data_IF_638435017534
#
_entry.id   IF_638435017534
#
_cell.length_a   1.000
_cell.length_b   1.000
_cell.length_c   1.000
_cell.angle_alpha   90.00
_cell.angle_beta   90.00
_cell.angle_gamma   90.00
#
_symmetry.space_group_name_H-M   'P 1'
#
loop_
_entity.id
_entity.type
_entity.pdbx_description
1 polymer ?
#
# COMPACT_ATOMS: atom_id res chain seq x y z
N UNK A 1 2.13 -21.07 20.37
CA UNK A 1 1.24 -20.42 19.58
C UNK A 1 1.06 -19.80 17.95
N UNK A 2 -0.32 -20.43 17.19
CA UNK A 2 -0.25 -20.03 15.76
C UNK A 2 -0.20 -18.83 15.20
N UNK A 3 0.92 -18.58 14.81
CA UNK A 3 0.66 -16.82 13.73
C UNK A 3 -0.17 -17.79 12.85
N UNK A 4 -1.59 -16.57 13.02
CA UNK A 4 -2.09 -16.85 11.96
C UNK A 4 -1.43 -16.15 10.74
N UNK A 5 -1.88 -16.59 9.35
CA UNK A 5 -1.73 -15.96 8.06
C UNK A 5 -2.45 -14.95 8.03
N UNK A 6 -2.29 -13.41 7.51
CA UNK A 6 -2.87 -12.08 7.37
C UNK A 6 -3.09 -12.05 6.21
N UNK A 7 -4.20 -11.50 5.26
CA UNK A 7 -3.57 -10.98 3.71
C UNK A 7 -3.80 -9.72 4.35
N UNK A 8 -3.03 -8.90 3.43
CA UNK A 8 -2.55 -7.75 3.79
C UNK A 8 -2.48 -6.90 1.91
N UNK A 9 -2.94 -5.59 2.13
CA UNK A 9 -3.11 -4.90 1.25
C UNK A 9 -1.86 -4.02 1.10
N UNK A 10 -1.26 -3.77 0.29
CA UNK A 10 -0.21 -2.61 0.34
C UNK A 10 -0.57 -1.64 -0.81
N UNK A 11 -0.33 -0.05 -0.30
CA UNK A 11 -1.07 0.69 -1.04
C UNK A 11 0.67 1.60 -1.43
N UNK A 12 1.13 2.29 -2.73
CA UNK A 12 1.71 3.05 -2.50
C UNK A 12 0.82 4.17 -3.39
N UNK A 13 0.42 5.27 -2.28
CA UNK A 13 -0.88 6.42 -2.51
C UNK A 13 0.55 7.54 -3.26
N UNK A 14 -0.23 7.71 -4.15
CA UNK A 14 0.26 8.39 -5.40
C UNK A 14 -0.84 9.72 -5.54
N UNK A 15 -0.46 11.38 -6.15
CA UNK A 15 -1.15 11.69 -6.20
C UNK A 15 -2.24 11.61 -7.36
N UNK A 16 -1.81 10.81 -8.24
CA UNK A 16 -2.56 10.52 -9.86
C UNK A 16 -2.51 9.06 -10.06
N UNK A 17 -1.69 8.27 -9.16
CA UNK A 17 -1.91 6.66 -9.21
C UNK A 17 -1.57 6.28 -8.10
N UNK A 18 -2.08 5.06 -7.70
CA UNK A 18 -1.94 4.52 -6.15
C UNK A 18 -1.77 3.04 -6.65
N UNK A 19 -0.82 2.46 -6.28
CA UNK A 19 -0.01 1.12 -6.51
C UNK A 19 -0.32 -0.02 -5.95
N UNK A 20 -0.93 -0.95 -5.95
CA UNK A 20 -1.36 -1.74 -5.06
C UNK A 20 -1.19 -2.91 -5.16
N UNK A 21 -1.05 -3.61 -4.26
CA UNK A 21 -0.33 -4.98 -4.02
C UNK A 21 -0.95 -5.95 -2.64
N UNK A 22 -1.49 -6.79 -3.08
CA UNK A 22 -2.13 -8.35 -2.19
C UNK A 22 -0.89 -9.33 -1.83
N UNK A 23 -0.64 -8.86 -0.34
CA UNK A 23 -0.13 -10.00 -0.12
C UNK A 23 -0.13 -11.01 1.16
N UNK A 24 0.36 -11.98 2.01
CA UNK A 24 -0.08 -12.33 2.86
C UNK A 24 1.38 -13.23 3.68
N UNK A 25 1.07 -13.09 5.06
CA UNK A 25 2.58 -12.92 5.71
C UNK A 25 2.79 -14.17 5.95
N UNK A 26 1.95 -15.13 5.89
CA UNK A 26 2.52 -16.79 5.96
C UNK A 26 3.81 -17.19 5.22
N UNK A 27 3.58 -16.70 3.95
CA UNK A 27 5.21 -16.72 3.37
C UNK A 27 5.85 -15.39 2.99
N UNK A 28 4.98 -15.17 3.16
CA UNK A 28 5.58 -13.13 2.50
C UNK A 28 5.23 -12.97 0.62
N UNK A 29 4.41 -14.14 0.73
CA UNK A 29 4.23 -14.05 -1.16
C UNK A 29 3.26 -12.51 -1.42
N UNK A 30 3.66 -12.02 -2.37
CA UNK A 30 2.88 -11.06 -3.14
C UNK A 30 2.70 -11.05 -4.20
N UNK A 31 1.23 -10.15 -4.69
CA UNK A 31 0.62 -10.09 -5.97
C UNK A 31 0.34 -9.17 -6.87
N UNK A 32 1.06 -8.08 -7.16
CA UNK A 32 1.11 -6.96 -7.65
C UNK A 32 -0.30 -6.83 -8.48
N UNK A 33 -1.17 -5.89 -7.91
CA UNK A 33 -2.58 -5.62 -8.54
C UNK A 33 -2.69 -4.29 -9.50
N UNK A 34 -3.62 -4.57 -10.27
CA UNK A 34 -3.72 -2.91 -11.24
C UNK A 34 -3.54 -1.79 -10.93
N UNK A 35 -2.59 -1.12 -11.12
CA UNK A 35 -2.71 0.30 -10.39
C UNK A 35 -4.18 0.98 -10.66
N UNK A 36 -4.37 2.05 -9.50
CA UNK A 36 -5.66 2.24 -9.23
C UNK A 36 -5.64 4.07 -9.64
N UNK A 37 -6.24 4.72 -10.70
CA UNK A 37 -6.21 5.74 -10.75
C UNK A 37 -6.84 7.27 -9.67
N UNK A 38 -6.23 8.16 -9.39
CA UNK A 38 -6.48 8.30 -7.97
C UNK A 38 -7.79 10.01 -8.58
N UNK A 39 -8.45 9.16 -8.85
CA UNK A 39 -9.39 10.12 -8.91
C UNK A 39 -10.75 9.88 -8.12
N UNK A 40 -12.08 10.40 -8.68
CA UNK A 40 -13.42 10.12 -8.15
C UNK A 40 -13.69 8.81 -8.14
N UNK A 41 -13.03 7.64 -8.88
CA UNK A 41 -13.41 6.35 -9.02
C UNK A 41 -12.52 5.52 -8.21
N UNK A 42 -11.70 6.49 -7.32
CA UNK A 42 -10.81 5.36 -6.54
C UNK A 42 -11.61 4.35 -5.61
N UNK A 43 -12.36 5.50 -4.52
CA UNK A 43 -12.95 4.63 -3.81
C UNK A 43 -13.73 3.73 -4.08
N UNK A 44 -14.76 3.84 -4.96
CA UNK A 44 -15.25 2.56 -5.58
C UNK A 44 -14.66 1.33 -5.89
N UNK A 45 -13.58 1.93 -6.62
CA UNK A 45 -12.18 0.37 -6.94
C UNK A 45 -12.02 -0.15 -5.70
N UNK A 46 -11.28 1.06 -4.95
CA UNK A 46 -10.76 0.23 -3.40
C UNK A 46 -11.58 -0.97 -2.65
N UNK A 47 -13.39 -0.31 -2.48
CA UNK A 47 -14.26 -0.99 -2.11
C UNK A 47 -14.22 -2.65 -2.99
N UNK A 48 -14.52 -1.71 -4.25
CA UNK A 48 -14.36 -4.00 -4.74
C UNK A 48 -13.11 -4.80 -4.58
N UNK A 49 -11.74 -3.74 -4.68
CA UNK A 49 -10.70 -4.56 -4.09
C UNK A 49 -10.81 -5.06 -2.54
N UNK A 50 -11.47 -4.37 -1.59
CA UNK A 50 -11.92 -4.79 -0.01
C UNK A 50 -12.53 -6.10 0.22
N UNK A 51 -13.51 -5.40 -0.85
CA UNK A 51 -14.58 -7.05 -0.94
C UNK A 51 -14.15 -8.04 -1.88
N UNK A 52 -13.03 -8.35 -2.64
CA UNK A 52 -12.95 -9.36 -3.18
C UNK A 52 -11.43 -9.80 -1.98
N UNK A 53 -10.38 -9.28 -1.78
CA UNK A 53 -9.83 -9.69 -0.85
C UNK A 53 -9.81 -9.96 0.25
N UNK A 54 -10.29 -9.31 1.16
CA UNK A 54 -10.52 -8.92 2.18
C UNK A 54 -9.59 -8.89 3.22
N UNK A 55 -8.41 -7.61 3.23
CA UNK A 55 -7.55 -7.97 4.12
C UNK A 55 -7.50 -7.90 5.53
N UNK A 56 -7.06 -8.28 6.20
CA UNK A 56 -7.32 -7.80 7.77
C UNK A 56 -6.16 -6.24 7.95
N UNK A 57 -5.54 -5.83 6.95
CA UNK A 57 -4.23 -4.88 7.20
C UNK A 57 -4.44 -4.28 5.93
N UNK A 58 -3.97 -2.87 5.95
CA UNK A 58 -3.91 -1.76 4.85
C UNK A 58 -2.59 -1.29 5.21
N UNK A 59 -1.62 -1.26 4.40
CA UNK A 59 -0.15 -0.67 4.08
C UNK A 59 -0.29 0.41 3.51
N UNK A 60 0.24 1.57 4.09
CA UNK A 60 0.27 3.09 2.89
C UNK A 60 1.77 3.31 3.02
N UNK A 61 2.38 3.20 2.12
CA UNK A 61 3.46 3.86 2.10
C UNK A 61 3.70 5.46 1.62
N UNK A 62 4.35 6.06 2.76
CA UNK A 62 4.38 7.71 3.48
C UNK A 62 5.89 7.92 2.56
N UNK A 63 6.03 8.81 2.21
CA UNK A 63 7.29 9.45 1.38
C UNK A 63 8.06 9.89 2.40
N UNK A 64 8.63 10.50 2.25
CA UNK A 64 9.95 11.56 3.35
C UNK A 64 9.49 12.82 3.15
N UNK A 65 8.68 13.19 1.84
CA UNK A 65 8.19 14.68 1.50
C UNK A 65 6.98 14.54 1.35
N UNK A 66 5.73 15.48 1.60
CA UNK A 66 4.43 15.10 1.31
C UNK A 66 4.28 16.77 1.24
N UNK A 67 3.16 16.93 -0.27
CA UNK A 67 2.63 18.40 -0.60
C UNK A 67 1.84 18.33 0.12
N UNK A 68 1.02 19.65 0.75
CA UNK A 68 -0.21 20.00 1.24
C UNK A 68 -1.35 18.83 0.73
N UNK A 69 -1.65 18.47 -0.94
CA UNK A 69 -2.57 18.18 -1.26
C UNK A 69 -2.43 16.78 -1.34
N UNK A 70 -1.29 16.11 -0.80
CA UNK A 70 -0.68 14.87 -0.83
C UNK A 70 -1.08 14.25 0.62
N UNK A 71 -1.17 14.94 1.71
CA UNK A 71 -1.40 14.66 2.94
C UNK A 71 -2.82 14.87 2.93
N UNK A 72 -4.02 15.57 2.47
CA UNK A 72 -4.87 15.66 2.47
C UNK A 72 -5.48 14.61 2.18
N UNK A 73 -4.99 14.22 0.88
CA UNK A 73 -6.02 12.97 0.27
C UNK A 73 -5.32 11.92 0.82
N UNK A 74 -4.37 11.54 1.37
CA UNK A 74 -3.82 10.49 2.07
C UNK A 74 -4.38 10.42 3.53
N UNK A 75 -5.01 11.34 3.93
CA UNK A 75 -5.95 11.75 5.46
C UNK A 75 -7.28 11.13 4.74
N UNK A 76 -7.95 11.99 3.60
CA UNK A 76 -9.34 11.37 3.38
C UNK A 76 -8.98 9.61 3.12
N UNK A 77 -8.30 9.32 2.70
CA UNK A 77 -8.17 7.56 2.60
C UNK A 77 -8.12 6.61 3.70
N UNK A 78 -7.45 7.33 4.36
CA UNK A 78 -6.88 6.81 5.77
C UNK A 78 -8.41 6.56 6.71
N UNK A 79 -8.92 7.84 6.50
CA UNK A 79 -10.47 8.21 7.41
C UNK A 79 -11.29 7.16 6.68
N UNK A 80 -11.20 7.13 5.13
CA UNK A 80 -12.39 6.32 5.02
C UNK A 80 -11.93 4.87 4.92
N UNK A 81 -11.19 4.35 5.04
CA UNK A 81 -10.70 3.01 5.15
C UNK A 81 -11.39 2.37 6.73
N UNK A 82 -10.99 3.25 7.46
CA UNK A 82 -10.93 2.89 9.10
C UNK A 82 -12.50 3.13 9.37
N UNK A 83 -12.77 4.51 8.84
CA UNK A 83 -14.50 4.32 9.12
C UNK A 83 -15.27 3.65 7.95
N UNK A 84 -15.06 3.16 7.10
CA UNK A 84 -16.24 2.57 6.81
C UNK A 84 -15.98 1.03 6.23
N UNK A 85 -14.62 0.34 6.28
CA UNK A 85 -14.65 -0.59 6.61
C UNK A 85 -13.58 -1.39 7.44
N UNK A 86 -13.51 -0.53 8.93
CA UNK A 86 -13.23 -0.79 9.95
C UNK A 86 -12.23 -1.50 9.68
N UNK A 87 -11.01 -1.28 8.53
CA UNK A 87 -9.66 -2.19 8.63
C UNK A 87 -8.15 -1.27 9.33
N UNK A 88 -7.10 -2.42 9.72
CA UNK A 88 -6.72 -1.78 10.49
C UNK A 88 -5.58 -0.90 9.46
N UNK A 89 -4.97 0.54 9.24
CA UNK A 89 -4.05 0.70 8.49
C UNK A 89 -3.04 1.32 9.14
N UNK A 90 -1.82 0.74 8.56
CA UNK A 90 -0.50 1.01 9.04
C UNK A 90 0.07 2.33 8.31
N UNK A 91 0.94 2.58 8.98
CA UNK A 91 1.66 3.67 7.79
C UNK A 91 3.26 3.58 7.77
N UNK A 92 3.66 3.00 6.51
CA UNK A 92 5.28 2.38 6.26
C UNK A 92 6.12 3.51 5.58
N UNK A 93 7.13 4.10 6.33
CA UNK A 93 7.88 5.43 5.92
C UNK A 93 8.74 4.39 4.55
N UNK A 94 8.28 5.17 3.50
CA UNK A 94 9.26 4.45 2.40
C UNK A 94 10.80 5.17 2.31
N UNK A 95 11.42 4.80 2.96
CA UNK A 95 12.73 5.02 3.01
C UNK A 95 13.55 3.97 1.84
N UNK A 96 13.57 4.27 0.98
CA UNK A 96 13.78 3.38 -0.36
C UNK A 96 15.69 3.64 -0.56
N UNK A 97 15.95 5.17 -0.13
CA UNK A 97 17.55 4.68 -0.28
C UNK A 97 18.03 4.41 -0.11
N UNK A 98 17.92 3.68 0.96
CA UNK A 98 18.95 2.38 1.01
C UNK A 98 19.09 1.59 -0.31
N UNK A 99 18.21 1.60 -0.79
CA UNK A 99 18.00 0.50 -1.91
C UNK A 99 18.66 0.77 -2.95
N UNK A 100 19.05 1.93 -3.20
CA UNK A 100 20.13 2.67 -4.40
C UNK A 100 19.26 2.96 -5.45
N UNK A 101 18.16 2.85 -5.19
CA UNK A 101 17.05 2.17 -6.43
C UNK A 101 17.30 3.22 -7.74
N UNK A 102 17.79 3.00 -8.66
CA UNK A 102 17.89 3.56 -9.62
C UNK A 102 16.26 4.48 -10.33
N UNK A 103 16.25 5.77 -10.30
CA UNK A 103 14.96 6.31 -10.80
C UNK A 103 14.80 5.77 -12.03
N UNK A 104 15.45 5.70 -12.89
CA UNK A 104 14.85 5.18 -13.89
C UNK A 104 14.28 3.84 -14.10
N UNK A 105 14.82 3.17 -13.14
CA UNK A 105 13.71 1.76 -12.94
C UNK A 105 12.16 2.01 -12.24
N UNK A 106 12.35 3.20 -11.89
CA UNK A 106 11.29 3.52 -10.85
C UNK A 106 9.82 4.37 -12.18
N UNK A 107 11.02 4.59 -12.74
CA UNK A 107 9.96 5.34 -13.90
C UNK A 107 9.34 4.13 -14.69
N UNK A 108 9.53 3.24 -14.61
CA UNK A 108 9.56 2.03 -15.67
C UNK A 108 8.60 1.10 -14.87
N UNK A 109 8.68 1.20 -13.69
CA UNK A 109 7.62 0.35 -12.51
C UNK A 109 6.77 1.06 -12.35
N UNK A 110 5.91 1.96 -13.33
CA UNK A 110 4.66 2.63 -12.81
C UNK A 110 3.77 1.50 -12.30
N UNK A 111 4.01 0.60 -12.37
CA UNK A 111 2.75 -0.03 -11.63
C UNK A 111 2.87 -0.88 -10.11
N UNK A 112 2.66 -1.53 -9.42
CA UNK A 112 2.70 -1.16 -8.06
C UNK A 112 4.07 -2.37 -7.71
N UNK A 113 4.59 -2.41 -8.36
CA UNK A 113 6.10 -2.94 -7.46
C UNK A 113 6.36 -2.12 -6.44
N UNK A 114 6.50 -0.37 -6.63
CA UNK A 114 6.46 0.07 -5.22
C UNK A 114 5.35 -0.48 -3.86
N UNK A 115 4.19 -0.87 -4.22
CA UNK A 115 3.35 -1.01 -3.43
C UNK A 115 4.09 -3.11 -2.94
N UNK A 116 4.56 -3.62 -3.46
CA UNK A 116 5.26 -4.92 -3.01
C UNK A 116 6.73 -4.11 -2.27
N UNK A 117 7.48 -3.84 -2.15
CA UNK A 117 8.64 -2.99 -1.55
C UNK A 117 7.86 -2.08 0.19
N UNK A 118 6.76 -2.05 -0.25
CA UNK A 118 6.52 -1.24 0.70
C UNK A 118 5.85 -2.25 1.69
N UNK A 119 5.18 -3.44 1.77
CA UNK A 119 5.00 -4.66 2.11
C UNK A 119 6.02 -5.83 2.62
N UNK A 120 7.18 -5.73 1.69
CA UNK A 120 8.04 -6.37 1.78
C UNK A 120 8.98 -5.69 3.05
N UNK A 121 9.16 -4.34 3.19
CA UNK A 121 9.95 -3.81 4.07
C UNK A 121 9.17 -4.03 5.48
N UNK A 122 8.03 -3.68 5.31
CA UNK A 122 7.16 -3.73 6.44
C UNK A 122 7.30 -4.92 7.33
N UNK A 123 7.03 -6.36 6.28
CA UNK A 123 7.19 -7.63 6.79
C UNK A 123 8.34 -8.08 7.19
N UNK A 124 9.67 -7.38 6.54
CA UNK A 124 10.79 -7.93 6.92
C UNK A 124 10.96 -7.10 8.38
N UNK A 125 10.45 -6.33 8.55
CA UNK A 125 10.78 -5.19 9.76
C UNK A 125 10.19 -5.82 11.24
N UNK A 126 8.81 -6.54 10.85
CA UNK A 126 8.23 -7.16 12.34
C UNK A 126 9.19 -8.64 12.23
N UNK A 127 9.68 -9.18 11.59
CA UNK A 127 10.38 -10.34 12.12
C UNK A 127 11.73 -10.49 12.54
N UNK A 128 12.28 -9.03 12.46
CA UNK A 128 13.43 -8.69 12.69
C UNK A 128 13.99 -8.62 14.15
#
# INVERSE_FOLDING_TARGET
>A
MSKEAKVVLSLDYGIKNIGTCIAETYTGQTKPLPVIKNNDSFYAVLDNLLSEWRPNIILIGIPPKMSSAFIEGLNEAKAYIANEHKIKVIEVNEDFTTQGLDKDKKNHMKDSHSAELIFQDWFNGIDG
#
